data_IF_565266461627
#
_entry.id   IF_565266461627
#
_cell.length_a   1.000
_cell.length_b   1.000
_cell.length_c   1.000
_cell.angle_alpha   90.00
_cell.angle_beta   90.00
_cell.angle_gamma   90.00
#
_symmetry.space_group_name_H-M   'P 1'
#
loop_
_entity.id
_entity.type
_entity.pdbx_description
1 polymer ?
#
# COMPACT_ATOMS: atom_id res chain seq x y z
N UNK A 1 -17.88 4.01 1.70
CA UNK A 1 -17.86 2.65 1.72
C UNK A 1 -16.90 1.95 0.54
N UNK A 2 -16.26 0.88 0.88
CA UNK A 2 -15.31 0.51 -0.17
C UNK A 2 -16.08 -0.98 -1.07
N UNK A 3 -16.78 0.30 -1.85
CA UNK A 3 -17.30 -0.77 -3.27
C UNK A 3 -16.27 -1.62 -3.78
N UNK A 4 -16.65 -2.86 -3.51
CA UNK A 4 -16.39 -3.80 -4.68
C UNK A 4 -14.59 -3.95 -5.44
N UNK A 5 -13.81 -3.54 -5.04
CA UNK A 5 -11.94 -3.76 -5.37
C UNK A 5 -11.48 -4.45 -4.66
N UNK A 6 -11.08 -5.58 -5.22
CA UNK A 6 -10.14 -6.97 -4.90
C UNK A 6 -8.63 -6.09 -4.16
N UNK A 7 -8.38 -5.55 -4.71
CA UNK A 7 -6.55 -4.87 -4.38
C UNK A 7 -6.88 -3.46 -4.26
N UNK A 8 -5.88 -2.83 -3.25
CA UNK A 8 -5.15 -1.36 -3.02
C UNK A 8 -4.21 -1.14 -2.52
N UNK A 9 -3.83 -0.08 -3.08
CA UNK A 9 -2.72 0.37 -2.89
C UNK A 9 -2.75 1.83 -2.44
N UNK A 10 -1.56 2.08 -1.46
CA UNK A 10 -1.77 3.39 -1.16
C UNK A 10 -1.46 4.84 -1.98
N UNK A 11 -1.66 5.89 -1.80
CA UNK A 11 -1.50 6.98 -2.90
C UNK A 11 0.35 7.42 -2.00
N UNK A 12 0.62 7.17 -1.08
CA UNK A 12 1.56 7.46 -1.02
C UNK A 12 2.44 6.34 -1.68
N UNK A 13 2.31 4.89 -1.89
CA UNK A 13 3.57 4.04 -2.76
C UNK A 13 2.94 4.53 -4.30
N UNK A 14 1.35 4.85 -4.43
CA UNK A 14 1.35 5.67 -6.01
C UNK A 14 2.39 6.68 -6.48
N UNK A 15 2.70 7.38 -5.29
CA UNK A 15 3.84 8.65 -5.49
C UNK A 15 5.01 8.21 -5.11
N UNK A 16 4.98 7.46 -4.74
CA UNK A 16 6.75 7.04 -4.54
C UNK A 16 7.44 5.97 -5.86
N UNK A 17 6.11 5.75 -6.34
CA UNK A 17 6.37 4.88 -7.74
C UNK A 17 6.74 5.96 -9.11
N UNK A 18 5.96 6.83 -8.69
CA UNK A 18 6.21 8.06 -9.85
C UNK A 18 7.29 9.00 -9.65
N UNK A 19 7.78 9.13 -8.63
CA UNK A 19 9.20 10.18 -8.36
C UNK A 19 10.18 9.07 -8.64
N UNK A 20 10.27 7.84 -8.08
CA UNK A 20 11.29 6.85 -8.69
C UNK A 20 11.11 6.68 -10.77
N UNK A 21 9.85 6.69 -10.94
CA UNK A 21 10.02 6.09 -12.44
C UNK A 21 10.12 7.69 -12.88
N UNK A 22 10.07 8.73 -12.97
CA UNK A 22 10.36 10.24 -13.29
C UNK A 22 11.77 10.58 -13.37
N UNK A 23 12.00 10.11 -11.70
CA UNK A 23 13.70 10.47 -11.16
C UNK A 23 14.64 9.63 -12.03
N UNK A 24 14.39 8.27 -13.07
CA UNK A 24 14.84 7.65 -14.00
C UNK A 24 14.78 7.98 -15.29
N UNK A 25 13.77 8.96 -15.53
CA UNK A 25 13.41 9.26 -17.17
C UNK A 25 12.47 8.46 -17.63
N UNK A 26 11.89 7.12 -16.80
CA UNK A 26 11.00 6.45 -17.62
C UNK A 26 9.14 6.69 -17.21
N UNK A 27 9.42 7.94 -17.89
CA UNK A 27 7.72 8.37 -18.05
C UNK A 27 6.42 7.63 -18.31
N UNK A 28 7.13 6.81 -19.96
CA UNK A 28 6.59 6.03 -20.46
C UNK A 28 5.85 4.54 -19.54
N UNK A 29 6.84 4.13 -18.74
CA UNK A 29 6.82 3.07 -18.01
C UNK A 29 5.33 3.36 -17.15
N UNK A 30 5.38 4.53 -16.17
CA UNK A 30 4.40 5.16 -15.52
C UNK A 30 2.82 5.27 -15.74
N UNK A 31 2.84 6.30 -17.42
CA UNK A 31 2.04 6.40 -18.06
C UNK A 31 1.28 4.25 -17.96
N UNK A 32 2.04 3.46 -18.26
CA UNK A 32 1.61 2.23 -18.76
C UNK A 32 1.43 1.53 -17.56
N UNK A 33 2.04 2.04 -16.11
CA UNK A 33 1.45 1.51 -14.96
C UNK A 33 0.29 1.57 -14.79
N UNK A 34 0.15 2.98 -14.68
CA UNK A 34 -1.41 3.44 -14.20
C UNK A 34 -2.56 3.27 -15.02
N UNK A 35 -2.39 3.07 -15.93
CA UNK A 35 -2.90 1.83 -16.76
C UNK A 35 -3.41 0.86 -16.82
N UNK A 36 -2.84 0.25 -16.36
CA UNK A 36 -2.80 -1.18 -16.27
C UNK A 36 -3.24 -1.50 -14.99
N UNK A 37 -2.83 -0.90 -13.97
CA UNK A 37 -2.91 -1.47 -12.30
C UNK A 37 -4.25 -0.74 -11.88
N UNK A 38 -3.95 0.72 -12.22
CA UNK A 38 -5.59 1.75 -11.57
C UNK A 38 -6.57 1.87 -12.55
N UNK A 39 -6.42 2.13 -13.49
CA UNK A 39 -7.43 2.64 -14.67
C UNK A 39 -8.19 1.17 -15.34
N UNK A 40 -7.26 0.07 -16.00
CA UNK A 40 -7.41 -1.20 -16.43
C UNK A 40 -8.48 -2.24 -15.28
N UNK A 41 -7.34 -2.96 -14.46
CA UNK A 41 -7.41 -3.73 -13.55
C UNK A 41 -8.20 -3.02 -12.28
N UNK A 42 -8.23 -1.90 -11.81
CA UNK A 42 -8.94 -1.08 -10.61
C UNK A 42 -8.97 -1.40 -9.56
N UNK A 43 -7.65 -1.53 -9.36
CA UNK A 43 -6.89 -0.97 -8.22
C UNK A 43 -7.03 0.47 -7.49
N UNK A 44 -7.35 0.34 -6.54
CA UNK A 44 -8.15 1.40 -5.84
C UNK A 44 -7.29 2.11 -5.06
N UNK A 45 -7.34 3.19 -5.14
CA UNK A 45 -6.00 4.56 -4.21
C UNK A 45 -6.44 4.93 -2.99
N UNK A 46 -6.57 4.23 -1.98
CA UNK A 46 -6.41 4.80 -0.61
C UNK A 46 -5.52 5.75 0.07
N UNK A 47 -6.10 6.42 0.69
CA UNK A 47 -5.03 8.09 1.39
C UNK A 47 -5.95 7.89 2.76
N UNK A 48 -5.22 8.84 3.82
CA UNK A 48 -5.76 9.33 4.89
C UNK A 48 -5.83 10.16 4.81
N UNK A 49 -6.87 11.18 5.01
CA UNK A 49 -6.53 13.00 5.20
C UNK A 49 -5.63 13.31 6.18
N UNK A 50 -5.63 14.84 6.42
CA UNK A 50 -4.53 15.06 7.65
C UNK A 50 -4.87 14.55 9.09
N UNK A 51 -6.42 14.86 9.33
CA UNK A 51 -6.70 13.91 10.75
C UNK A 51 -6.91 12.74 11.17
N UNK A 52 -6.92 11.84 9.96
CA UNK A 52 -6.29 10.65 10.47
C UNK A 52 -4.49 10.11 10.41
N UNK A 53 -3.95 10.75 9.41
CA UNK A 53 -2.64 10.54 9.80
C UNK A 53 -1.88 11.36 11.08
N UNK A 54 -2.79 12.06 12.08
CA UNK A 54 -2.52 12.34 13.41
C UNK A 54 -2.27 10.90 14.42
N UNK A 55 -3.09 9.43 14.07
CA UNK A 55 -2.29 8.81 14.96
C UNK A 55 -1.13 8.14 14.29
N UNK A 56 -0.12 7.97 13.21
CA UNK A 56 0.35 7.57 12.66
C UNK A 56 1.80 7.99 13.65
N UNK A 57 2.05 8.74 14.35
CA UNK A 57 2.95 8.62 15.36
C UNK A 57 2.77 7.73 16.64
N UNK A 58 1.55 7.12 17.04
CA UNK A 58 1.23 6.44 18.03
C UNK A 58 1.28 4.91 16.79
N UNK A 59 1.17 4.89 16.08
CA UNK A 59 1.37 3.43 15.19
C UNK A 59 2.78 3.23 14.98
N UNK A 60 3.49 4.80 14.70
CA UNK A 60 4.81 4.20 14.31
C UNK A 60 5.86 3.33 16.12
N UNK A 61 5.29 4.58 17.23
CA UNK A 61 5.65 4.44 18.10
C UNK A 61 5.22 2.69 18.62
N UNK A 62 4.13 2.29 18.90
CA UNK A 62 3.65 1.36 19.14
C UNK A 62 4.14 0.00 18.33
N UNK A 63 4.62 0.09 17.21
CA UNK A 63 5.21 -0.81 16.43
C UNK A 63 6.46 -0.53 15.85
N UNK A 64 7.24 0.50 16.43
CA UNK A 64 8.83 0.97 15.79
C UNK A 64 8.95 0.60 14.09
N UNK A 65 7.92 0.99 13.86
CA UNK A 65 7.87 1.79 12.26
C UNK A 65 8.45 2.82 11.80
N UNK A 66 8.88 2.74 10.53
CA UNK A 66 9.33 4.32 10.17
C UNK A 66 8.10 4.99 9.47
N UNK A 67 8.05 6.34 9.19
CA UNK A 67 7.06 6.98 8.59
C UNK A 67 6.15 5.93 7.26
N UNK A 68 6.97 5.18 6.22
CA UNK A 68 6.09 4.95 5.36
C UNK A 68 5.64 3.89 5.70
N UNK A 69 6.30 3.24 6.44
CA UNK A 69 5.57 1.19 7.08
C UNK A 69 3.94 2.17 7.90
N UNK A 70 4.42 3.33 8.73
CA UNK A 70 3.10 3.17 10.13
C UNK A 70 1.92 4.15 8.93
N UNK A 71 2.45 4.57 7.66
CA UNK A 71 1.19 5.28 6.84
C UNK A 71 0.68 4.03 6.35
N UNK A 72 1.58 2.84 5.90
CA UNK A 72 0.59 1.84 4.71
C UNK A 72 0.04 0.89 6.16
N UNK A 73 0.44 0.61 7.37
CA UNK A 73 -0.16 0.33 8.44
C UNK A 73 -1.75 1.04 8.75
N UNK A 74 -1.39 2.36 8.84
CA UNK A 74 -2.45 3.10 9.04
C UNK A 74 -3.96 2.97 7.95
N UNK A 75 -3.33 2.91 6.86
CA UNK A 75 -4.35 3.00 5.72
C UNK A 75 -4.87 1.10 5.70
N UNK A 76 -4.00 0.24 6.14
CA UNK A 76 -4.45 -1.40 6.21
C UNK A 76 -5.39 -1.29 7.37
N UNK A 77 -5.48 -0.33 8.45
CA UNK A 77 -6.04 -0.86 10.07
C UNK A 77 -7.70 0.03 9.54
N UNK A 78 -7.28 1.38 8.73
CA UNK A 78 -8.40 2.00 8.51
C UNK A 78 -9.91 1.48 7.64
N UNK A 79 -9.02 0.84 6.43
CA UNK A 79 -9.85 0.67 5.63
C UNK A 79 -9.86 -1.24 5.93
N UNK A 80 -9.59 -1.69 6.79
CA UNK A 80 -9.77 -3.24 7.49
C UNK A 80 -9.43 -3.97 6.23
N UNK A 81 -7.84 -3.67 5.47
CA UNK A 81 -7.22 -4.20 4.70
C UNK A 81 -6.08 -5.24 5.24
N UNK A 82 -5.76 -6.40 4.10
CA UNK A 82 -4.91 -7.07 4.37
C UNK A 82 -3.34 -6.60 4.26
N UNK A 83 -2.14 -6.42 4.66
CA UNK A 83 -1.06 -6.06 4.07
C UNK A 83 -0.20 -7.12 3.14
N UNK A 84 -0.18 -6.84 2.28
CA UNK A 84 0.75 -7.80 1.11
C UNK A 84 2.01 -7.05 1.15
N UNK A 85 3.09 -7.30 1.53
CA UNK A 85 4.12 -6.71 1.55
C UNK A 85 5.39 -7.92 1.68
N UNK A 86 6.54 -7.51 0.84
CA UNK A 86 7.34 -8.06 1.56
C UNK A 86 8.51 -7.25 2.47
N UNK A 87 7.93 -6.67 3.04
CA UNK A 87 8.83 -5.86 3.60
C UNK A 87 8.35 -6.92 5.55
N UNK A 88 9.59 -7.63 6.30
CA UNK A 88 9.16 -8.21 7.46
C UNK A 88 9.01 -6.84 8.53
N UNK A 89 9.06 -5.90 9.14
CA UNK A 89 8.68 -4.77 9.78
C UNK A 89 7.20 -4.97 9.89
N UNK A 90 6.29 -5.53 9.22
CA UNK A 90 4.98 -5.30 9.39
C UNK A 90 5.03 -7.26 10.59
N UNK A 91 5.70 -7.83 10.21
CA UNK A 91 5.48 -9.48 11.23
C UNK A 91 5.27 -8.88 12.70
N UNK A 92 5.68 -7.98 13.23
CA UNK A 92 5.74 -7.27 14.57
C UNK A 92 4.52 -6.54 14.57
N UNK A 93 3.59 -6.15 14.17
CA UNK A 93 1.97 -5.26 13.89
C UNK A 93 0.98 -6.36 14.04
N UNK A 94 0.14 -5.93 14.98
CA UNK A 94 -1.40 -6.60 14.90
C UNK A 94 -1.84 -7.32 13.72
N UNK A 95 -1.98 -6.62 12.69
CA UNK A 95 -2.42 -7.38 11.33
C UNK A 95 -1.29 -7.79 10.75
N UNK A 96 -0.08 -8.05 11.15
CA UNK A 96 0.64 -8.97 10.48
C UNK A 96 1.28 -8.78 9.20
N UNK A 97 2.22 -9.41 8.39
CA UNK A 97 1.74 -8.94 6.71
C UNK A 97 1.59 -11.02 6.06
N UNK A 98 0.78 -10.61 5.04
CA UNK A 98 1.25 -11.76 3.50
C UNK A 98 2.12 -11.73 2.81
N UNK A 99 3.36 -12.37 2.43
CA UNK A 99 3.50 -12.42 1.38
C UNK A 99 3.03 -12.66 -0.16
N UNK A 100 2.95 -12.44 -0.87
CA UNK A 100 2.42 -12.54 -2.91
C UNK A 100 1.85 -14.46 -2.48
N UNK A 101 3.05 -14.95 -2.25
CA UNK A 101 2.95 -16.58 -2.33
C UNK A 101 2.35 -17.41 -1.50
N UNK A 102 2.01 -16.47 -0.78
CA UNK A 102 0.45 -16.69 0.12
C UNK A 102 -0.92 -16.66 -0.15
N UNK A 103 -0.98 -15.92 -1.62
CA UNK A 103 -2.13 -15.57 -1.85
C UNK A 103 -2.33 -16.39 -3.45
N UNK A 104 -1.23 -16.59 -3.84
CA UNK A 104 -1.57 -17.21 -5.54
C UNK A 104 -1.44 -19.04 -4.95
N UNK A 105 -2.49 -18.87 -5.36
CA UNK A 105 -3.00 -20.37 -5.29
C UNK A 105 -2.67 -20.90 -6.92
N UNK A 106 -1.53 -22.00 -7.35
CA UNK A 106 -1.46 -22.48 -8.45
C UNK A 106 -1.96 -23.48 -8.77
N UNK A 107 -3.09 -23.58 -9.63
CA UNK A 107 -3.72 -24.32 -10.32
C UNK A 107 -2.80 -24.85 -11.38
N UNK A 108 -2.96 -26.50 -10.73
CA UNK A 108 -2.33 -26.69 -11.86
C UNK A 108 -2.96 -27.63 -13.35
#
# INVERSE_FOLDING_TARGET
EVEGHEFFISDYSLHSIGLLLFRRGKHEVFRQFLKDMILNVGVAVSALSAQEMESLIEVAQRFNLDFDDAYQYAVAERYGLTIVSFDADFDRTERGRKVPKDLIKWER
#
